data_IF_873659752676
#
_entry.id   IF_873659752676
#
_cell.length_a   1.000
_cell.length_b   1.000
_cell.length_c   1.000
_cell.angle_alpha   90.00
_cell.angle_beta   90.00
_cell.angle_gamma   90.00
#
_symmetry.space_group_name_H-M   'P 1'
#
loop_
_entity.id
_entity.type
_entity.pdbx_description
1 polymer ?
#
# COMPACT_ATOMS: atom_id res chain seq x y z
N UNK A 1 16.24 26.66 18.06
CA UNK A 1 16.02 25.08 18.82
C UNK A 1 16.42 24.25 17.87
N UNK A 2 17.58 23.37 17.95
CA UNK A 2 18.69 23.13 17.48
C UNK A 2 18.57 21.41 18.19
N UNK A 3 18.39 20.51 17.22
CA UNK A 3 18.70 19.34 17.98
C UNK A 3 17.44 17.87 18.38
N UNK A 4 16.88 17.24 17.86
CA UNK A 4 17.49 15.94 18.20
C UNK A 4 17.80 15.29 16.66
N UNK A 5 19.10 14.83 16.29
CA UNK A 5 19.44 13.18 15.86
C UNK A 5 20.59 12.96 16.08
N UNK A 6 20.68 12.39 17.61
CA UNK A 6 22.23 12.56 17.87
C UNK A 6 22.91 11.01 18.12
N UNK A 7 21.73 9.80 17.56
CA UNK A 7 22.57 8.89 17.57
C UNK A 7 22.20 7.55 16.23
N UNK A 8 22.22 8.69 14.95
CA UNK A 8 22.51 7.92 13.80
C UNK A 8 24.01 8.34 12.76
N UNK A 9 24.45 7.52 11.99
CA UNK A 9 25.82 8.05 10.79
C UNK A 9 25.17 7.52 10.08
N UNK A 10 25.25 8.47 9.06
CA UNK A 10 25.07 8.11 7.48
C UNK A 10 26.95 7.52 7.28
N UNK A 11 26.36 6.18 6.63
CA UNK A 11 27.91 5.27 6.23
C UNK A 11 27.66 5.00 4.54
N UNK A 12 29.05 5.72 4.13
CA UNK A 12 29.04 5.24 3.08
C UNK A 12 30.04 4.48 2.64
N UNK A 13 29.68 3.20 1.51
CA UNK A 13 30.74 2.03 1.92
C UNK A 13 30.59 1.64 0.00
N UNK A 14 31.35 1.41 -0.55
CA UNK A 14 31.79 0.91 -1.87
C UNK A 14 32.55 -0.43 -2.16
N UNK A 15 30.90 -1.16 -2.64
CA UNK A 15 31.17 -2.37 -3.14
C UNK A 15 30.95 -2.77 -4.03
N UNK A 16 32.13 -3.50 -4.95
CA UNK A 16 32.20 -4.23 -6.40
C UNK A 16 31.79 -2.89 -7.17
N UNK A 17 32.09 -1.77 -7.18
CA UNK A 17 31.72 -0.74 -8.20
C UNK A 17 30.48 0.45 -8.28
N UNK A 18 29.64 -0.57 -7.25
CA UNK A 18 28.11 0.52 -6.64
C UNK A 18 28.53 1.15 -5.07
N UNK A 19 28.35 2.45 -5.26
CA UNK A 19 28.14 3.28 -4.25
C UNK A 19 26.78 3.01 -3.24
N UNK A 20 26.82 2.50 -1.96
CA UNK A 20 25.54 2.54 -0.74
C UNK A 20 25.68 3.23 0.25
N UNK A 21 24.47 3.93 0.10
CA UNK A 21 24.22 4.82 1.53
C UNK A 21 23.77 4.35 2.92
N UNK A 22 23.62 4.04 3.83
CA UNK A 22 23.10 3.61 5.05
C UNK A 22 22.63 4.30 6.31
N UNK A 23 22.10 4.13 6.82
CA UNK A 23 21.71 4.72 8.12
C UNK A 23 21.95 3.82 9.25
N UNK A 24 23.05 3.77 10.25
CA UNK A 24 23.50 3.03 11.60
C UNK A 24 22.86 3.62 12.73
N UNK A 25 22.07 2.90 13.11
CA UNK A 25 21.38 2.95 14.69
C UNK A 25 22.75 3.12 15.17
N UNK A 26 23.37 3.89 16.42
CA UNK A 26 24.72 4.03 16.76
C UNK A 26 24.48 3.21 18.62
N UNK A 27 23.50 3.07 18.55
CA UNK A 27 23.26 2.20 20.31
C UNK A 27 23.40 0.76 20.12
N UNK A 28 22.78 0.33 18.75
CA UNK A 28 22.29 -1.20 17.95
C UNK A 28 23.52 -1.90 17.91
N UNK A 29 23.70 -0.94 16.59
CA UNK A 29 24.75 -0.89 15.36
C UNK A 29 23.36 -2.23 14.00
N UNK A 30 22.97 -2.25 14.50
CA UNK A 30 21.66 -2.72 13.39
C UNK A 30 21.81 -1.88 12.16
N UNK A 31 22.13 -2.19 10.88
CA UNK A 31 21.73 -1.65 9.72
C UNK A 31 20.06 -1.42 9.26
N UNK A 32 19.64 -0.03 9.00
CA UNK A 32 19.11 0.24 8.71
C UNK A 32 18.82 0.81 7.15
N UNK A 33 18.30 -0.53 6.69
CA UNK A 33 18.08 -0.46 5.08
C UNK A 33 18.90 0.02 3.73
N UNK A 34 18.90 -0.83 3.08
CA UNK A 34 19.87 -0.83 1.43
C UNK A 34 18.82 1.07 1.00
N UNK A 35 19.89 2.17 0.88
CA UNK A 35 19.34 3.19 0.34
C UNK A 35 19.38 2.89 -1.45
N UNK A 36 18.47 2.83 -1.66
CA UNK A 36 17.27 2.63 -3.17
C UNK A 36 16.13 3.23 -2.98
N UNK A 37 15.89 4.40 -3.30
CA UNK A 37 14.96 5.11 -3.17
C UNK A 37 14.71 5.73 -0.91
N UNK A 38 15.41 6.42 -0.42
CA UNK A 38 15.42 6.74 0.97
C UNK A 38 13.88 7.17 0.82
N UNK A 39 12.88 7.27 1.36
CA UNK A 39 11.54 7.85 1.34
C UNK A 39 11.78 8.50 3.12
N UNK A 40 12.20 9.34 2.61
CA UNK A 40 12.54 10.42 3.92
C UNK A 40 11.20 10.36 5.14
N UNK A 41 11.05 9.57 5.59
CA UNK A 41 9.79 9.29 6.85
C UNK A 41 10.21 9.52 7.95
N UNK A 42 9.45 10.39 9.40
CA UNK A 42 9.96 10.35 9.99
C UNK A 42 10.33 9.12 11.04
N UNK A 43 10.91 8.75 11.81
CA UNK A 43 10.82 8.05 13.06
C UNK A 43 9.56 7.34 13.56
N UNK A 44 9.08 8.13 13.92
CA UNK A 44 7.23 8.41 14.57
C UNK A 44 6.47 7.72 12.87
N UNK A 45 6.44 8.21 12.13
CA UNK A 45 6.00 7.60 11.10
C UNK A 45 6.51 5.66 10.58
N UNK A 46 8.14 5.82 10.52
CA UNK A 46 7.93 4.76 10.66
C UNK A 46 7.78 3.37 11.47
N UNK A 47 7.37 3.86 12.46
CA UNK A 47 6.78 3.08 13.99
C UNK A 47 5.28 2.92 13.30
N UNK A 48 4.81 3.71 13.60
CA UNK A 48 3.03 3.69 12.93
C UNK A 48 3.29 2.93 11.75
N UNK A 49 3.96 2.72 10.33
CA UNK A 49 3.92 2.02 9.38
C UNK A 49 3.81 0.41 10.08
N UNK A 50 5.05 0.49 10.97
CA UNK A 50 5.57 -0.92 11.21
C UNK A 50 4.20 -1.66 12.34
N UNK A 51 3.38 -0.97 13.34
CA UNK A 51 2.47 -1.03 13.89
C UNK A 51 1.04 -1.39 13.10
N UNK A 52 1.31 -0.62 12.23
CA UNK A 52 0.13 -1.09 10.67
C UNK A 52 -0.01 -2.08 10.51
N UNK A 53 1.46 -2.31 9.83
CA UNK A 53 1.75 -3.88 9.30
C UNK A 53 1.37 -5.03 10.05
N UNK A 54 1.81 -4.77 11.23
CA UNK A 54 1.45 -6.02 12.17
C UNK A 54 0.08 -6.16 12.56
N UNK A 55 -1.12 -5.32 12.70
CA UNK A 55 -1.81 -4.75 12.84
C UNK A 55 -3.21 -5.89 11.62
N UNK A 56 -2.42 -5.41 10.20
CA UNK A 56 -3.41 -5.79 9.14
C UNK A 56 -2.90 -7.53 8.93
N UNK A 57 -1.71 -8.03 9.66
CA UNK A 57 -1.67 -9.08 9.34
C UNK A 57 -2.14 -10.13 10.74
N UNK A 58 -2.42 -9.49 11.19
CA UNK A 58 -3.14 -9.92 12.30
C UNK A 58 -5.01 -10.36 12.26
N UNK A 59 -5.00 -8.78 11.27
CA UNK A 59 -6.93 -8.97 10.97
C UNK A 59 -7.06 -10.00 9.85
N UNK A 60 -5.88 -10.46 8.83
CA UNK A 60 -6.71 -10.91 7.42
C UNK A 60 -5.48 -11.87 7.79
N UNK A 61 -4.79 -12.64 8.65
CA UNK A 61 -4.21 -13.59 8.60
C UNK A 61 -5.15 -14.96 8.26
N UNK A 62 -6.64 -14.94 8.97
CA UNK A 62 -7.70 -15.65 8.42
C UNK A 62 -8.13 -16.10 6.82
N UNK A 63 -7.76 -15.11 6.55
CA UNK A 63 -7.97 -14.90 4.92
C UNK A 63 -7.30 -15.59 4.32
N UNK A 64 -5.74 -15.85 4.73
CA UNK A 64 -4.67 -16.48 3.50
C UNK A 64 -5.51 -17.86 2.97
N UNK A 65 -5.02 -17.76 1.92
CA UNK A 65 -5.47 -19.43 1.04
C UNK A 65 -7.05 -19.45 0.63
N UNK A 66 -7.45 -18.79 1.38
CA UNK A 66 -9.26 -18.49 0.96
C UNK A 66 -9.39 -18.08 -0.05
N UNK A 67 -10.44 -18.34 -1.41
CA UNK A 67 -10.93 -17.90 -2.22
C UNK A 67 -11.99 -17.01 -2.14
N UNK A 68 -12.37 -15.90 -2.66
CA UNK A 68 -13.80 -14.99 -2.32
C UNK A 68 -13.97 -14.53 -3.85
N UNK A 69 -15.29 -14.13 -3.48
CA UNK A 69 -16.01 -14.15 -4.93
C UNK A 69 -16.72 -12.99 -4.94
N UNK A 70 -16.40 -11.91 -6.30
CA UNK A 70 -17.11 -10.71 -6.45
C UNK A 70 -18.05 -11.03 -6.94
N UNK A 71 -19.15 -10.42 -6.02
CA UNK A 71 -20.97 -10.62 -6.03
C UNK A 71 -21.33 -10.19 -7.95
N UNK A 72 -20.73 -9.17 -8.34
CA UNK A 72 -21.71 -9.15 -9.47
C UNK A 72 -20.59 -9.63 -10.86
N UNK A 73 -19.60 -9.82 -10.71
CA UNK A 73 -18.96 -10.64 -11.83
C UNK A 73 -18.73 -12.19 -11.59
N UNK A 74 -19.07 -12.78 -10.67
CA UNK A 74 -18.37 -14.28 -10.18
C UNK A 74 -16.48 -14.03 -10.57
N UNK A 75 -16.75 -13.03 -10.28
CA UNK A 75 -14.63 -13.94 -10.40
C UNK A 75 -14.37 -14.20 -9.06
N UNK A 76 -13.32 -14.91 -9.03
CA UNK A 76 -12.75 -15.43 -7.85
C UNK A 76 -11.45 -14.77 -7.81
N UNK A 77 -10.75 -14.70 -6.21
CA UNK A 77 -10.01 -13.57 -5.86
C UNK A 77 -8.98 -14.55 -4.76
N UNK A 78 -7.77 -15.10 -4.87
CA UNK A 78 -7.37 -15.51 -3.59
C UNK A 78 -6.81 -14.51 -2.70
N UNK A 79 -6.63 -14.80 -1.32
CA UNK A 79 -6.30 -13.81 -0.45
C UNK A 79 -4.76 -14.38 0.02
N UNK A 80 -3.55 -13.81 -0.11
CA UNK A 80 -2.25 -14.42 0.36
C UNK A 80 -1.46 -13.33 1.06
N UNK A 81 -0.48 -14.08 1.99
CA UNK A 81 0.97 -13.38 2.75
C UNK A 81 1.37 -12.22 1.55
N UNK A 82 1.59 -12.96 0.50
CA UNK A 82 2.03 -12.04 -0.82
C UNK A 82 1.20 -11.02 -1.21
N UNK A 83 -0.29 -11.30 -0.82
CA UNK A 83 -1.05 -9.84 -1.08
C UNK A 83 -1.23 -8.68 -0.17
N UNK A 84 -1.03 -9.28 1.09
CA UNK A 84 -0.95 -8.61 2.06
C UNK A 84 0.39 -7.49 2.20
N UNK A 85 1.79 -8.42 2.06
CA UNK A 85 2.88 -7.53 2.00
C UNK A 85 2.51 -6.57 0.68
N UNK A 86 2.16 -6.87 -0.64
CA UNK A 86 1.79 -6.30 -1.47
C UNK A 86 0.60 -4.36 -1.34
N UNK A 87 -0.31 -4.78 -0.74
CA UNK A 87 -0.99 -3.78 -0.14
C UNK A 87 0.06 -3.07 0.80
N UNK A 88 0.49 -3.73 1.97
CA UNK A 88 1.17 -2.80 2.97
C UNK A 88 2.53 -2.58 2.54
N UNK A 89 2.97 -2.58 0.92
CA UNK A 89 4.65 -1.83 0.63
C UNK A 89 4.57 -0.59 1.06
N UNK A 90 5.88 0.13 1.53
CA UNK A 90 6.00 1.62 1.19
C UNK A 90 5.35 2.41 0.14
N UNK A 91 5.03 1.99 -1.46
CA UNK A 91 5.27 2.27 -2.23
C UNK A 91 3.68 2.51 -2.34
N UNK A 92 2.65 1.54 -1.63
CA UNK A 92 1.21 1.44 -1.60
C UNK A 92 0.53 2.70 -0.53
N UNK A 93 1.32 2.51 0.35
CA UNK A 93 1.31 3.45 1.26
C UNK A 93 1.81 4.87 1.05
N UNK A 94 2.62 4.98 0.58
CA UNK A 94 2.90 6.84 -0.41
C UNK A 94 2.19 7.17 -1.16
N UNK A 95 1.37 6.22 -1.93
CA UNK A 95 0.51 6.65 -3.15
C UNK A 95 -0.85 6.86 -2.32
N UNK A 96 -1.08 6.33 -1.48
CA UNK A 96 -2.66 6.56 -0.58
C UNK A 96 -2.08 8.01 -0.09
N UNK A 97 -0.92 8.00 0.65
CA UNK A 97 -0.30 9.27 1.28
C UNK A 97 -0.79 10.45 0.44
N UNK A 98 -0.15 10.35 -0.54
CA UNK A 98 -0.17 11.20 -2.34
C UNK A 98 -1.32 12.07 -2.36
N UNK A 99 -2.08 10.63 -1.98
CA UNK A 99 -3.66 11.19 -2.51
C UNK A 99 -4.45 11.53 -1.32
N UNK A 100 -3.68 11.93 -0.12
CA UNK A 100 -4.69 13.18 0.53
C UNK A 100 -4.93 11.78 2.02
N UNK A 101 -4.69 10.75 1.96
CA UNK A 101 -4.79 9.68 3.38
C UNK A 101 -3.93 9.44 3.83
N UNK A 102 -3.86 9.46 5.49
CA UNK A 102 -2.97 9.18 6.14
C UNK A 102 -2.65 7.48 6.35
N UNK A 103 -1.90 7.55 6.97
CA UNK A 103 -1.02 5.88 7.02
C UNK A 103 -2.06 4.93 7.70
N UNK A 104 -2.95 5.36 8.89
CA UNK A 104 -3.89 4.44 9.54
C UNK A 104 -4.89 4.20 8.55
N UNK A 105 -5.51 5.02 7.71
CA UNK A 105 -6.57 5.70 6.77
C UNK A 105 -6.49 4.48 5.51
N UNK A 106 -5.14 4.59 5.01
CA UNK A 106 -5.00 3.18 4.33
C UNK A 106 -5.07 1.81 4.64
N UNK A 107 -4.61 1.30 6.00
CA UNK A 107 -4.51 0.20 6.79
C UNK A 107 -6.17 -0.26 7.11
N UNK A 108 -6.83 1.02 7.24
CA UNK A 108 -8.23 0.93 7.45
C UNK A 108 -9.05 0.17 6.50
N UNK A 109 -8.68 0.50 4.86
CA UNK A 109 -9.69 0.17 4.10
C UNK A 109 -8.69 -1.45 3.59
N UNK A 110 -7.54 -1.23 3.68
CA UNK A 110 -6.61 -2.34 3.73
C UNK A 110 -7.15 -3.89 4.25
N UNK A 111 -7.66 -3.84 5.76
CA UNK A 111 -8.32 -4.45 6.60
C UNK A 111 -9.88 -4.92 6.12
N UNK A 112 -10.24 -4.35 5.31
CA UNK A 112 -11.77 -4.42 4.66
C UNK A 112 -11.52 -4.86 3.26
N UNK A 113 -10.18 -5.33 3.15
CA UNK A 113 -9.98 -5.76 1.48
C UNK A 113 -11.35 -6.76 1.23
N UNK A 114 -11.36 -7.85 1.86
CA UNK A 114 -12.78 -8.86 1.92
C UNK A 114 -14.01 -7.70 1.17
N UNK A 115 -14.49 -7.32 2.36
CA UNK A 115 -15.84 -6.86 1.99
C UNK A 115 -15.97 -6.27 0.47
N UNK A 116 -14.78 -5.00 0.46
CA UNK A 116 -14.33 -4.05 -0.60
C UNK A 116 -14.54 -5.39 -1.75
N UNK A 117 -13.90 -6.12 -1.90
CA UNK A 117 -13.74 -7.14 -3.22
C UNK A 117 -14.69 -7.55 -3.08
N UNK A 118 -15.62 -8.05 -2.46
CA UNK A 118 -16.94 -9.00 -2.90
C UNK A 118 -18.01 -8.21 -2.94
N UNK A 119 -18.02 -7.12 -3.17
CA UNK A 119 -19.11 -5.71 -3.21
C UNK A 119 -18.58 -4.77 -4.56
N UNK A 120 -17.29 -4.68 -4.45
CA UNK A 120 -16.41 -3.83 -6.00
C UNK A 120 -17.45 -4.34 -7.57
N UNK A 121 -17.38 -3.09 -7.56
CA UNK A 121 -17.91 -2.75 -9.68
C UNK A 121 -16.66 -3.02 -10.36
N UNK A 122 -17.25 -3.68 -10.86
CA UNK A 122 -16.04 -4.26 -11.93
C UNK A 122 -15.82 -3.04 -13.45
N UNK A 123 -14.52 -2.66 -13.41
CA UNK A 123 -14.12 -1.33 -14.32
C UNK A 123 -13.58 -1.91 -15.74
N UNK A 124 -12.92 -3.35 -15.77
CA UNK A 124 -12.91 -3.38 -16.86
C UNK A 124 -11.30 -4.73 -16.95
N UNK A 125 -11.04 -5.59 -17.85
CA UNK A 125 -10.20 -6.29 -18.39
C UNK A 125 -9.31 -5.30 -18.97
N UNK A 126 -7.84 -5.18 -18.78
CA UNK A 126 -6.70 -4.82 -19.79
C UNK A 126 -5.03 -6.38 -19.26
N UNK A 127 -4.85 -5.45 -20.75
CA UNK A 127 -3.40 -6.46 -21.01
C UNK A 127 -2.46 -5.66 -20.17
N UNK A 128 -1.22 -6.97 -19.49
CA UNK A 128 -0.19 -6.47 -18.66
C UNK A 128 0.99 -5.77 -19.71
N UNK A 129 1.19 -4.14 -19.06
CA UNK A 129 1.78 -3.13 -19.88
C UNK A 129 3.00 -3.52 -19.48
N UNK A 130 3.81 -4.82 -18.92
CA UNK A 130 4.96 -5.22 -19.17
C UNK A 130 4.90 -6.51 -20.11
N UNK A 131 3.78 -6.77 -20.29
CA UNK A 131 4.51 -8.10 -21.39
C UNK A 131 4.84 -9.14 -20.85
N UNK A 132 4.76 -9.47 -19.02
CA UNK A 132 4.98 -10.76 -18.46
C UNK A 132 4.38 -11.77 -19.31
N UNK A 133 4.94 -13.04 -19.54
CA UNK A 133 4.05 -14.16 -19.93
C UNK A 133 3.86 -14.68 -19.19
N UNK A 134 3.47 -14.71 -17.86
CA UNK A 134 2.77 -15.44 -16.98
C UNK A 134 1.32 -14.77 -16.71
N UNK A 135 1.01 -13.48 -17.04
CA UNK A 135 0.26 -12.63 -16.75
C UNK A 135 -0.82 -13.01 -18.10
N UNK A 136 -2.33 -13.06 -17.62
CA UNK A 136 -2.71 -13.35 -18.46
C UNK A 136 -3.75 -12.19 -18.42
N UNK A 137 -4.56 -11.50 -17.38
CA UNK A 137 -5.07 -10.31 -17.82
C UNK A 137 -4.96 -9.66 -16.20
N UNK A 138 -5.58 -7.95 -16.28
CA UNK A 138 -5.77 -7.64 -15.35
C UNK A 138 -6.58 -6.99 -15.15
N UNK A 139 -7.27 -6.94 -13.97
CA UNK A 139 -8.72 -6.86 -13.78
C UNK A 139 -8.84 -6.16 -12.75
N UNK A 140 -9.68 -4.91 -13.22
CA UNK A 140 -9.54 -3.31 -12.04
C UNK A 140 -11.29 -3.44 -11.60
N UNK A 141 -11.36 -3.03 -10.24
CA UNK A 141 -12.47 -3.01 -9.73
C UNK A 141 -12.42 -1.30 -8.96
N UNK A 142 -13.15 -0.94 -8.75
CA UNK A 142 -13.64 0.04 -7.56
C UNK A 142 -14.69 -0.06 -6.93
N UNK A 143 -14.61 0.45 -5.23
CA UNK A 143 -15.45 0.52 -4.60
C UNK A 143 -15.80 1.78 -3.75
N UNK A 144 -16.67 2.53 -3.41
CA UNK A 144 -16.79 4.09 -3.07
C UNK A 144 -17.44 3.20 -1.41
N UNK A 145 -16.42 3.83 -0.42
CA UNK A 145 -16.10 3.26 0.71
C UNK A 145 -16.33 4.67 1.77
N UNK A 146 -16.93 4.47 3.21
CA UNK A 146 -16.41 5.40 3.85
C UNK A 146 -15.75 5.27 5.19
N UNK A 147 -14.78 5.63 5.73
CA UNK A 147 -13.70 5.74 6.39
C UNK A 147 -14.40 5.97 7.80
N UNK A 148 -13.77 5.18 9.16
CA UNK A 148 -14.12 5.18 10.66
C UNK A 148 -14.06 7.00 10.44
N UNK A 149 -13.39 7.66 9.93
CA UNK A 149 -13.64 9.16 10.53
C UNK A 149 -14.65 9.86 9.73
N UNK A 150 -15.56 9.20 8.85
CA UNK A 150 -16.50 9.81 8.04
C UNK A 150 -16.10 10.27 6.75
N UNK A 151 -14.26 10.08 6.20
CA UNK A 151 -14.53 10.16 5.18
C UNK A 151 -14.92 9.36 3.87
N UNK A 152 -15.35 10.11 3.21
CA UNK A 152 -15.54 9.11 1.62
C UNK A 152 -14.20 9.27 1.01
N UNK A 153 -14.25 7.68 0.03
CA UNK A 153 -13.11 7.72 -1.17
C UNK A 153 -13.53 6.39 -1.68
N UNK A 154 -12.91 6.56 -2.73
CA UNK A 154 -13.17 5.39 -3.76
C UNK A 154 -12.04 4.37 -3.73
N UNK A 155 -11.94 2.65 -2.98
CA UNK A 155 -11.11 1.87 -3.33
C UNK A 155 -10.91 1.35 -4.47
N UNK A 156 -9.90 1.50 -5.08
CA UNK A 156 -9.26 1.08 -6.68
C UNK A 156 -8.71 -0.45 -5.97
N UNK A 157 -8.97 -1.64 -6.38
CA UNK A 157 -8.33 -3.03 -6.34
C UNK A 157 -7.55 -3.20 -7.61
N UNK A 158 -6.59 -3.73 -7.83
CA UNK A 158 -6.08 -4.39 -9.04
C UNK A 158 -6.15 -5.63 -8.80
N UNK A 159 -6.63 -6.77 -9.44
CA UNK A 159 -6.04 -8.16 -9.65
C UNK A 159 -5.78 -8.74 -10.67
N UNK A 160 -4.79 -9.28 -10.46
CA UNK A 160 -3.78 -10.13 -11.51
C UNK A 160 -3.97 -11.69 -11.76
N UNK A 161 -4.81 -11.66 -13.11
CA UNK A 161 -4.50 -13.18 -13.53
C UNK A 161 -3.35 -13.60 -13.64
N UNK A 162 -3.20 -14.97 -13.54
CA UNK A 162 -1.77 -15.65 -13.63
C UNK A 162 -1.87 -16.92 -14.57
N UNK A 163 -1.62 -17.83 -15.18
CA UNK A 163 -1.65 -18.93 -15.96
C UNK A 163 -1.55 -19.79 -15.12
N UNK A 164 -0.85 -20.13 -13.72
CA UNK A 164 0.05 -20.53 -12.78
C UNK A 164 -0.60 -20.03 -11.59
N UNK A 165 -1.64 -20.42 -10.75
CA UNK A 165 -2.39 -19.84 -9.61
C UNK A 165 -3.04 -19.34 -9.77
N UNK A 166 -3.89 -19.00 -10.90
CA UNK A 166 -5.35 -18.14 -10.43
C UNK A 166 -5.45 -16.81 -10.44
N UNK A 167 -6.19 -16.07 -10.13
CA UNK A 167 -6.55 -14.82 -9.92
C UNK A 167 -6.59 -14.03 -8.70
N UNK A 168 -5.40 -13.05 -8.10
CA UNK A 168 -4.98 -12.75 -7.11
C UNK A 168 -4.95 -11.39 -6.77
N UNK A 169 -5.37 -10.92 -5.60
CA UNK A 169 -5.86 -9.24 -5.39
C UNK A 169 -4.15 -8.55 -5.24
N UNK A 170 -3.93 -7.56 -6.10
CA UNK A 170 -2.12 -7.76 -6.09
C UNK A 170 -2.28 -6.37 -5.43
N UNK A 171 -2.75 -5.61 -6.03
CA UNK A 171 -3.03 -3.76 -5.13
C UNK A 171 -4.17 -3.05 -4.86
N UNK A 172 -3.82 -2.42 -3.84
CA UNK A 172 -4.99 -1.84 -3.46
C UNK A 172 -4.62 -0.14 -3.83
N UNK A 173 -5.31 0.69 -3.88
CA UNK A 173 -5.31 2.36 -3.68
C UNK A 173 -6.18 2.88 -3.34
N UNK A 174 -5.81 4.04 -2.28
CA UNK A 174 -7.43 4.72 -2.24
C UNK A 174 -6.87 6.12 -3.13
N UNK A 175 -8.38 6.69 -3.51
CA UNK A 175 -8.68 7.89 -4.18
C UNK A 175 -9.24 8.73 -3.43
N UNK A 176 -9.36 10.06 -2.75
CA UNK A 176 -10.14 11.13 -2.52
C UNK A 176 -11.39 11.13 -3.80
N UNK A 177 -12.16 11.51 -3.03
CA UNK A 177 -13.93 11.50 -4.24
C UNK A 177 -13.50 12.66 -5.38
N UNK A 178 -12.98 12.31 -6.39
CA UNK A 178 -12.72 12.27 -7.25
C UNK A 178 -13.06 11.10 -8.44
N UNK A 179 -13.29 11.02 -9.15
CA UNK A 179 -13.66 10.19 -9.75
C UNK A 179 -12.79 10.84 -11.22
N UNK A 180 -11.77 10.00 -11.88
CA UNK A 180 -11.11 10.18 -12.75
C UNK A 180 -12.02 10.05 -13.63
N UNK A 181 -12.11 10.94 -15.00
CA UNK A 181 -12.76 11.34 -16.18
C UNK A 181 -11.85 10.01 -16.72
N UNK A 182 -12.22 8.95 -17.23
CA UNK A 182 -11.52 8.14 -18.17
C UNK A 182 -11.32 9.12 -19.27
N UNK A 183 -9.89 9.38 -19.32
CA UNK A 183 -9.04 9.70 -20.71
C UNK A 183 -8.11 8.78 -20.69
N UNK A 184 -8.50 8.29 -22.05
CA UNK A 184 -7.54 6.83 -22.25
C UNK A 184 -6.08 7.96 -22.99
N UNK A 185 -5.20 7.82 -22.32
CA UNK A 185 -3.96 7.67 -22.22
C UNK A 185 -3.20 9.08 -21.98
N UNK A 186 -2.59 9.62 -20.68
CA UNK A 186 -1.55 9.92 -20.47
C UNK A 186 -0.98 9.63 -19.14
N UNK A 187 0.32 9.66 -19.55
CA UNK A 187 1.65 9.32 -18.12
C UNK A 187 1.52 10.40 -17.19
N UNK A 188 1.61 9.76 -15.77
CA UNK A 188 0.68 10.61 -14.92
C UNK A 188 2.28 11.39 -14.33
N UNK A 189 2.70 12.68 -14.84
CA UNK A 189 3.56 13.50 -14.52
C UNK A 189 3.47 14.09 -13.17
N UNK A 190 4.63 13.96 -12.37
CA UNK A 190 4.91 14.20 -11.03
C UNK A 190 4.17 15.50 -10.82
N UNK A 191 3.22 15.85 -9.44
CA UNK A 191 2.82 16.94 -9.06
C UNK A 191 2.40 16.89 -7.50
N UNK A 192 3.40 18.00 -6.68
CA UNK A 192 3.91 17.79 -5.35
C UNK A 192 2.38 18.83 -4.78
N UNK A 193 1.98 18.23 -3.86
CA UNK A 193 1.31 18.82 -2.34
C UNK A 193 1.47 18.85 -1.72
N UNK A 194 1.62 20.00 -0.72
CA UNK A 194 2.18 19.77 0.38
C UNK A 194 0.86 20.33 1.36
N UNK A 195 0.65 18.89 2.40
CA UNK A 195 -0.40 19.00 3.24
C UNK A 195 0.05 18.74 5.07
N UNK A 196 0.16 19.69 5.79
CA UNK A 196 0.64 20.06 7.21
C UNK A 196 -0.38 18.77 7.88
N UNK A 197 0.40 18.28 8.83
CA UNK A 197 0.31 17.14 9.60
C UNK A 197 -0.41 17.41 10.92
N UNK A 198 -1.76 16.97 11.49
CA UNK A 198 -2.64 17.05 12.41
C UNK A 198 -2.17 15.44 13.34
N UNK A 199 -1.37 15.16 14.33
CA UNK A 199 -0.90 13.86 14.41
C UNK A 199 -2.30 13.60 15.76
N UNK A 200 -3.08 12.35 14.98
CA UNK A 200 -4.19 11.38 16.04
C UNK A 200 -3.38 10.30 16.88
N UNK A 201 -3.55 10.03 17.88
CA UNK A 201 -2.74 8.81 18.81
C UNK A 201 -3.94 7.63 18.37
N UNK A 202 -3.54 6.75 18.19
CA UNK A 202 -4.08 5.24 17.62
C UNK A 202 -4.70 5.16 19.33
N UNK A 203 -5.96 4.70 19.83
CA UNK A 203 -6.61 4.21 20.81
C UNK A 203 -6.90 2.62 21.17
N UNK A 204 -6.02 2.16 21.70
CA UNK A 204 -6.93 0.62 21.38
C UNK A 204 -8.81 0.54 21.57
N UNK A 205 -9.15 -0.26 20.57
CA UNK A 205 -10.33 -0.99 20.68
C UNK A 205 -10.90 -1.78 22.27
N UNK A 206 -10.82 -1.70 23.33
CA UNK A 206 -11.29 -2.61 24.08
C UNK A 206 -12.32 -3.07 23.61
N UNK A 207 -12.40 -4.45 23.54
CA UNK A 207 -13.99 -5.16 23.83
C UNK A 207 -14.41 -5.18 25.48
#
# INVERSE_FOLDING_TARGET
MKEIYKNHILKEEWFDGHHKVFWIDLDTGIKIADANEVYKISYEEYLLRKECRAALLTSVSNLFGKVFTNASTNMKARFSKNTASKISSDKAITKSVVNGFSVQEHFEAAENLKGIFETADFIGTFSDTKNDPNIVAIHRFQKEIELSNGKKCVAYLTLKEVKLGGTRIYTQELLLNKYPQHEAGEVMSRGLIKSESTAYKCSPRTT
#
